data_IF_816367462223
#
_entry.id   IF_816367462223
#
_cell.length_a   1.000
_cell.length_b   1.000
_cell.length_c   1.000
_cell.angle_alpha   90.00
_cell.angle_beta   90.00
_cell.angle_gamma   90.00
#
_symmetry.space_group_name_H-M   'P 1'
#
loop_
_entity.id
_entity.type
_entity.pdbx_description
1 polymer ?
#
# COMPACT_ATOMS: atom_id res chain seq x y z
N UNK A 1 5.03 -6.83 -14.64
CA UNK A 1 4.29 -5.80 -13.82
C UNK A 1 3.67 -6.29 -12.31
N UNK A 2 4.26 -5.73 -11.42
CA UNK A 2 3.75 -5.88 -10.36
C UNK A 2 2.55 -5.29 -9.86
N UNK A 3 1.50 -6.07 -9.11
CA UNK A 3 0.59 -5.51 -8.91
C UNK A 3 0.35 -5.09 -7.21
N UNK A 4 0.21 -3.59 -7.43
CA UNK A 4 0.34 -2.59 -5.85
C UNK A 4 -1.47 -2.53 -5.71
N UNK A 5 -1.54 -2.74 -4.21
CA UNK A 5 -2.59 -2.47 -3.56
C UNK A 5 -2.71 -2.02 -2.66
N UNK A 6 -3.12 -1.30 -2.36
CA UNK A 6 -3.31 -0.25 -0.94
C UNK A 6 -4.63 -0.08 -0.17
N UNK A 7 -4.55 -0.22 0.98
CA UNK A 7 -5.60 0.10 1.74
C UNK A 7 -6.03 1.17 3.01
N UNK A 8 -6.85 2.20 2.43
CA UNK A 8 -6.86 3.79 3.04
C UNK A 8 -7.86 4.16 3.75
N UNK A 9 -7.99 5.14 4.19
CA UNK A 9 -9.37 5.52 4.75
C UNK A 9 -9.58 7.41 4.27
N UNK A 10 -10.24 7.87 3.88
CA UNK A 10 -10.92 8.90 3.12
C UNK A 10 -9.90 10.15 4.05
N UNK A 11 -9.79 9.98 5.07
CA UNK A 11 -9.31 11.19 6.34
C UNK A 11 -7.99 10.60 6.74
N UNK A 12 -7.08 9.78 6.66
CA UNK A 12 -6.04 9.44 6.58
C UNK A 12 -4.79 10.34 6.07
N UNK A 13 -4.16 11.24 6.56
CA UNK A 13 -3.10 12.18 6.25
C UNK A 13 -2.13 11.35 5.41
N UNK A 14 -2.12 10.36 6.16
CA UNK A 14 -0.61 9.19 5.77
C UNK A 14 -0.99 8.29 4.92
N UNK A 15 -2.35 8.19 4.53
CA UNK A 15 -3.12 7.32 3.26
C UNK A 15 -2.35 8.28 1.85
N UNK A 16 -3.05 9.31 2.09
CA UNK A 16 -2.99 10.64 1.16
C UNK A 16 -1.41 10.69 0.32
N UNK A 17 -0.69 10.49 1.39
CA UNK A 17 1.14 11.22 1.32
C UNK A 17 2.10 9.80 0.50
N UNK A 18 1.03 8.78 1.06
CA UNK A 18 1.86 7.24 0.26
C UNK A 18 1.27 7.43 -0.92
N UNK A 19 -0.16 7.50 -1.61
CA UNK A 19 -0.62 7.47 -2.80
C UNK A 19 0.06 8.56 -3.64
N UNK A 20 0.50 9.74 -3.02
CA UNK A 20 1.21 10.47 -3.54
C UNK A 20 2.71 10.19 -3.95
N UNK A 21 3.41 9.35 -2.85
CA UNK A 21 4.37 8.77 -3.27
C UNK A 21 4.23 7.76 -4.26
N UNK A 22 3.37 7.01 -4.47
CA UNK A 22 3.34 5.92 -5.66
C UNK A 22 3.23 6.77 -7.21
N UNK A 23 2.11 7.73 -7.25
CA UNK A 23 2.08 8.62 -8.04
C UNK A 23 3.24 9.41 -8.85
N UNK A 24 4.10 9.98 -7.60
CA UNK A 24 5.44 10.60 -7.97
C UNK A 24 6.22 9.55 -8.40
N UNK A 25 6.47 8.33 -7.89
CA UNK A 25 6.97 7.25 -8.69
C UNK A 25 6.90 6.39 -9.86
N UNK A 26 5.49 6.67 -10.32
CA UNK A 26 4.91 6.17 -11.60
C UNK A 26 4.19 4.94 -11.49
N UNK A 27 4.08 4.48 -10.26
CA UNK A 27 3.06 2.95 -9.74
C UNK A 27 1.90 3.25 -10.06
N UNK A 28 1.16 2.41 -10.60
CA UNK A 28 0.04 2.12 -10.95
C UNK A 28 -0.55 1.17 -9.41
N UNK A 29 -1.73 1.76 -8.80
CA UNK A 29 -2.16 0.95 -7.22
C UNK A 29 -3.73 0.52 -7.74
N UNK A 30 -4.06 -0.38 -7.05
CA UNK A 30 -5.44 -0.47 -6.43
C UNK A 30 -5.95 0.37 -5.70
N UNK A 31 -6.76 0.92 -5.10
CA UNK A 31 -7.08 1.48 -4.09
C UNK A 31 -8.55 0.80 -3.39
N UNK A 32 -8.74 0.29 -2.15
CA UNK A 32 -9.48 0.07 -1.76
C UNK A 32 -10.03 1.46 0.06
N UNK A 33 -10.84 2.17 -0.10
CA UNK A 33 -10.90 2.71 0.88
C UNK A 33 -12.12 2.55 2.10
N UNK A 34 -11.54 1.98 2.93
CA UNK A 34 -12.13 1.13 3.73
C UNK A 34 -13.25 1.70 5.04
N UNK A 35 -13.25 2.85 5.09
CA UNK A 35 -13.41 3.21 6.33
C UNK A 35 -15.25 3.53 5.82
N UNK A 36 -15.98 2.98 6.40
CA UNK A 36 -17.27 3.21 5.95
C UNK A 36 -17.87 1.20 5.21
N UNK A 37 -16.87 0.72 5.36
CA UNK A 37 -16.79 -0.77 4.49
C UNK A 37 -16.36 -1.55 5.53
N UNK A 38 -17.60 -2.31 6.54
CA UNK A 38 -17.11 -3.54 7.43
C UNK A 38 -16.48 -4.58 6.71
N UNK A 39 -16.56 -4.74 5.50
CA UNK A 39 -16.18 -5.77 4.68
C UNK A 39 -14.65 -5.75 4.46
N UNK A 40 -14.64 -4.43 4.17
CA UNK A 40 -13.03 -4.22 3.48
C UNK A 40 -12.29 -3.90 4.88
N UNK A 41 -12.83 -3.27 5.66
CA UNK A 41 -11.91 -3.15 6.93
C UNK A 41 -11.36 -4.44 7.50
N UNK A 42 -12.70 -5.17 7.43
CA UNK A 42 -12.26 -6.87 7.96
C UNK A 42 -11.13 -7.51 7.11
N UNK A 43 -11.26 -7.49 5.81
CA UNK A 43 -10.31 -8.10 4.52
C UNK A 43 -8.95 -7.00 4.83
N UNK A 44 -9.31 -6.23 5.29
CA UNK A 44 -7.58 -5.72 5.53
C UNK A 44 -7.12 -5.91 6.46
N UNK A 45 -7.52 -6.44 7.88
CA UNK A 45 -7.11 -6.54 8.73
C UNK A 45 -6.84 -8.23 8.99
N UNK A 46 -7.57 -9.08 8.34
CA UNK A 46 -6.98 -10.33 7.83
C UNK A 46 -5.94 -10.15 7.06
N UNK A 47 -5.73 -10.19 6.46
CA UNK A 47 -4.51 -9.67 5.39
C UNK A 47 -3.46 -9.15 5.75
N UNK A 48 -3.41 -8.36 7.08
CA UNK A 48 -2.38 -7.63 7.28
C UNK A 48 -1.90 -7.16 9.03
N UNK A 49 -2.92 -8.30 9.53
CA UNK A 49 -3.30 -8.10 11.06
C UNK A 49 -3.04 -6.72 11.64
N UNK A 50 -3.29 -6.10 11.01
CA UNK A 50 -3.60 -3.98 11.69
C UNK A 50 -4.73 -3.60 10.75
N UNK A 51 -5.17 -2.82 11.71
CA UNK A 51 -6.41 -1.82 11.48
C UNK A 51 -6.23 -0.52 11.26
N UNK A 52 -4.75 -0.09 10.82
CA UNK A 52 -4.02 1.08 10.83
C UNK A 52 -3.94 1.56 9.32
N UNK A 53 -4.16 2.15 8.48
CA UNK A 53 -3.81 2.69 7.10
C UNK A 53 -2.53 3.54 6.79
N UNK A 54 -1.88 3.73 5.94
CA UNK A 54 -2.32 2.96 4.75
C UNK A 54 -1.46 1.47 5.11
N UNK A 55 -2.06 0.22 4.07
CA UNK A 55 -1.61 -0.84 4.56
C UNK A 55 -1.39 -0.82 3.04
N UNK A 56 -0.33 -1.34 2.25
CA UNK A 56 0.25 -1.90 1.20
C UNK A 56 0.71 -3.03 0.94
N UNK A 57 0.17 -3.30 -0.29
CA UNK A 57 0.34 -5.02 -0.60
C UNK A 57 1.53 -5.06 -2.41
N UNK A 58 1.98 -5.78 -2.31
CA UNK A 58 2.60 -6.23 -3.32
C UNK A 58 2.69 -7.47 -4.26
N UNK A 59 1.76 -7.82 -4.82
CA UNK A 59 1.40 -9.05 -5.37
C UNK A 59 1.05 -9.96 -4.30
N UNK A 60 0.01 -9.14 -3.80
CA UNK A 60 -0.69 -10.00 -2.18
C UNK A 60 0.48 -10.11 -1.05
N UNK A 61 1.56 -9.68 -1.25
CA UNK A 61 2.57 -9.99 -0.10
C UNK A 61 2.63 -8.30 0.89
N UNK A 62 1.99 -8.38 1.73
CA UNK A 62 2.07 -7.16 2.76
C UNK A 62 3.21 -6.29 2.78
N UNK A 63 3.77 -5.42 2.31
CA UNK A 63 4.89 -4.45 2.48
C UNK A 63 5.09 -3.66 3.82
N UNK A 64 4.09 -2.97 3.90
CA UNK A 64 3.61 -2.28 5.13
C UNK A 64 3.02 -1.06 5.19
N UNK A 65 3.67 0.12 5.39
CA UNK A 65 2.81 1.93 5.98
C UNK A 65 4.06 2.33 4.54
N UNK A 66 3.27 3.42 4.52
CA UNK A 66 4.04 4.34 3.60
C UNK A 66 5.38 4.72 4.00
N UNK A 67 5.87 4.88 5.39
CA UNK A 67 6.59 4.82 5.71
C UNK A 67 7.91 3.85 5.58
N UNK A 68 7.49 2.40 5.38
CA UNK A 68 7.87 1.03 4.99
C UNK A 68 8.21 1.14 3.56
N UNK A 69 7.41 1.72 2.71
CA UNK A 69 7.84 2.05 1.30
C UNK A 69 8.81 3.37 1.28
N UNK A 70 8.61 3.91 1.57
CA UNK A 70 9.94 4.97 2.09
C UNK A 70 10.82 4.26 2.37
N UNK A 71 11.47 3.02 3.17
CA UNK A 71 12.71 2.98 3.63
C UNK A 71 13.27 2.36 2.32
N UNK A 72 12.15 1.39 1.84
CA UNK A 72 12.76 0.33 1.04
C UNK A 72 13.29 0.90 -0.46
N UNK A 73 12.16 2.28 -0.39
CA UNK A 73 12.93 3.06 -1.98
C UNK A 73 14.29 3.90 -1.57
N UNK A 74 14.66 3.95 -0.30
CA UNK A 74 15.98 4.76 0.57
C UNK A 74 17.06 3.90 -0.50
N UNK A 75 16.74 2.47 -0.19
CA UNK A 75 17.96 1.41 -0.35
C UNK A 75 17.47 1.16 -1.49
N UNK A 76 16.70 1.10 -2.47
CA UNK A 76 16.47 0.59 -3.95
C UNK A 76 15.99 -0.85 -3.92
N UNK A 77 15.18 -1.10 -3.22
CA UNK A 77 14.44 -2.57 -2.67
C UNK A 77 12.87 -2.61 -3.41
N UNK A 78 12.31 -1.51 -3.45
CA UNK A 78 11.22 -0.75 -3.90
C UNK A 78 10.74 -1.44 -5.23
N UNK A 79 12.25 -0.45 -5.91
CA UNK A 79 12.37 -1.03 -7.16
C UNK A 79 12.65 -1.96 -7.71
N UNK A 80 13.18 -3.22 -6.82
CA UNK A 80 13.29 -4.31 -6.79
C UNK A 80 12.00 -5.20 -6.69
N UNK A 81 11.37 -4.52 -5.95
CA UNK A 81 10.06 -5.35 -5.67
C UNK A 81 9.07 -5.41 -6.77
N UNK A 82 9.02 -4.09 -7.25
CA UNK A 82 8.15 -4.06 -8.88
C UNK A 82 8.65 -4.46 -9.89
N UNK A 83 9.86 -4.51 -9.85
CA UNK A 83 10.57 -5.38 -11.18
C UNK A 83 10.81 -6.76 -10.93
N UNK A 84 10.57 -7.36 -10.09
CA UNK A 84 11.16 -8.57 -10.26
C UNK A 84 9.69 -9.88 -10.68
N UNK A 85 8.99 -9.11 -10.92
CA UNK A 85 7.61 -9.66 -10.93
C UNK A 85 7.00 -10.08 -12.51
N UNK A 86 8.32 -9.90 -13.57
CA UNK A 86 8.07 -10.52 -14.70
C UNK A 86 8.41 -12.03 -14.66
#
# INVERSE_FOLDING_TARGET
>A
MAEVTIYTKSYCPFSKETKKFLEEKGVKYTEFVVDGDEALEREMETKSGRTDTPQVFINGERIGSGDDLKALDATGEFDKLLNNLT
#
